data_IF_309345569516
#
_entry.id   IF_309345569516
#
_cell.length_a   1.000
_cell.length_b   1.000
_cell.length_c   1.000
_cell.angle_alpha   90.00
_cell.angle_beta   90.00
_cell.angle_gamma   90.00
#
_symmetry.space_group_name_H-M   'P 1'
#
loop_
_entity.id
_entity.type
_entity.pdbx_description
1 polymer ?
#
# COMPACT_ATOMS: atom_id res chain seq x y z
N UNK A 1 -22.49 -12.67 -24.36
CA UNK A 1 -21.01 -12.35 -23.98
C UNK A 1 -20.96 -11.19 -23.02
N UNK A 2 -20.57 -11.67 -21.62
CA UNK A 2 -20.37 -10.79 -20.76
C UNK A 2 -18.56 -10.41 -20.93
N UNK A 3 -18.73 -9.12 -20.48
CA UNK A 3 -17.58 -8.44 -20.62
C UNK A 3 -16.50 -8.93 -19.07
N UNK A 4 -15.54 -9.99 -19.98
CA UNK A 4 -14.56 -10.02 -18.65
C UNK A 4 -13.15 -9.09 -18.27
N UNK A 5 -14.17 -8.08 -18.36
CA UNK A 5 -13.46 -6.32 -18.28
C UNK A 5 -12.59 -6.36 -16.46
N UNK A 6 -12.95 -7.36 -15.94
CA UNK A 6 -12.93 -7.09 -14.28
C UNK A 6 -11.35 -7.75 -13.89
N UNK A 7 -10.67 -8.46 -14.89
CA UNK A 7 -9.06 -8.52 -14.61
C UNK A 7 -7.87 -8.01 -15.49
N UNK A 8 -7.91 -7.60 -16.62
CA UNK A 8 -7.47 -6.80 -17.20
C UNK A 8 -6.32 -5.53 -16.64
N UNK A 9 -5.91 -5.58 -15.51
CA UNK A 9 -5.42 -4.75 -14.21
C UNK A 9 -3.70 -4.62 -14.60
N UNK A 10 -3.34 -5.81 -14.81
CA UNK A 10 -1.77 -6.00 -15.38
C UNK A 10 -1.61 -5.76 -16.74
N UNK A 11 -0.53 -5.15 -17.40
CA UNK A 11 -0.48 -4.41 -19.04
C UNK A 11 1.18 -5.89 -19.00
N UNK A 12 1.38 -5.89 -20.00
CA UNK A 12 2.88 -6.39 -20.22
C UNK A 12 3.75 -5.09 -20.36
N UNK A 13 4.79 -5.37 -19.57
CA UNK A 13 6.16 -4.22 -19.39
C UNK A 13 6.84 -4.06 -20.48
N UNK A 14 5.99 -3.14 -21.97
CA UNK A 14 6.66 -2.10 -23.15
C UNK A 14 8.04 -2.20 -23.50
N UNK A 15 8.95 -1.99 -22.03
CA UNK A 15 10.57 -2.11 -22.29
C UNK A 15 11.25 -3.26 -22.46
N UNK A 16 12.14 -2.45 -23.67
CA UNK A 16 13.52 -3.31 -23.86
C UNK A 16 13.88 -4.57 -22.52
N UNK A 17 14.64 -5.31 -23.02
CA UNK A 17 15.49 -6.06 -22.42
C UNK A 17 16.30 -5.77 -21.75
N UNK A 18 17.05 -4.72 -22.58
CA UNK A 18 18.14 -3.76 -22.02
C UNK A 18 17.60 -2.60 -20.62
N UNK A 19 16.14 -2.16 -20.73
CA UNK A 19 15.72 -1.31 -19.56
C UNK A 19 15.34 -1.97 -18.49
N UNK A 20 14.81 -3.37 -18.74
CA UNK A 20 14.56 -4.08 -17.51
C UNK A 20 15.88 -4.50 -17.13
N UNK A 21 16.86 -4.71 -17.64
CA UNK A 21 18.06 -5.30 -16.93
C UNK A 21 18.38 -4.01 -15.76
N UNK A 22 18.02 -2.62 -16.36
CA UNK A 22 18.38 -2.11 -14.92
C UNK A 22 16.94 -1.56 -13.77
N UNK A 23 16.81 -2.82 -13.58
CA UNK A 23 15.63 -2.90 -12.32
C UNK A 23 16.16 -3.13 -11.46
N UNK A 24 15.31 -2.97 -10.39
CA UNK A 24 15.71 -3.05 -9.01
C UNK A 24 15.63 -4.60 -8.53
N UNK A 25 16.53 -5.55 -9.10
CA UNK A 25 16.41 -7.39 -9.08
C UNK A 25 16.80 -7.44 -7.58
N UNK A 26 16.39 -8.54 -7.19
CA UNK A 26 16.44 -9.22 -5.68
C UNK A 26 17.87 -9.86 -6.22
N UNK A 27 19.41 -9.61 -5.76
CA UNK A 27 20.10 -10.66 -5.47
C UNK A 27 19.64 -11.86 -4.65
N UNK A 28 20.28 -13.10 -4.72
CA UNK A 28 20.06 -14.12 -4.49
C UNK A 28 20.02 -13.70 -2.63
N UNK A 29 18.95 -14.60 -2.39
CA UNK A 29 19.24 -14.11 -0.27
C UNK A 29 19.69 -15.05 0.33
N UNK A 30 20.86 -14.74 0.35
CA UNK A 30 21.51 -15.63 1.32
C UNK A 30 21.05 -15.17 2.51
N UNK A 31 20.78 -16.49 2.83
CA UNK A 31 19.92 -16.14 4.44
C UNK A 31 20.91 -15.90 5.49
N UNK A 32 20.91 -14.47 6.23
CA UNK A 32 22.33 -14.43 6.92
C UNK A 32 21.48 -14.97 8.51
N UNK A 33 20.66 -15.36 8.60
CA UNK A 33 20.26 -15.24 9.94
C UNK A 33 18.85 -16.63 9.72
N UNK A 34 18.64 -17.66 10.62
CA UNK A 34 18.06 -18.32 10.72
C UNK A 34 16.56 -17.74 10.96
N UNK A 35 15.76 -17.55 10.12
CA UNK A 35 14.37 -16.99 9.67
C UNK A 35 13.37 -17.99 10.48
N UNK A 36 12.70 -17.68 11.37
CA UNK A 36 11.45 -18.57 11.62
C UNK A 36 11.07 -19.11 10.46
N UNK A 37 10.80 -20.87 10.42
CA UNK A 37 9.94 -21.11 9.64
C UNK A 37 8.52 -20.42 8.79
N UNK A 38 8.77 -19.78 7.71
CA UNK A 38 8.04 -19.26 7.27
C UNK A 38 6.76 -19.91 7.36
N UNK A 39 6.23 -21.11 7.41
CA UNK A 39 5.44 -22.16 7.53
C UNK A 39 4.92 -22.22 8.36
N UNK A 40 5.38 -21.86 9.83
CA UNK A 40 4.98 -22.44 11.15
C UNK A 40 3.74 -21.28 11.45
N UNK A 41 3.18 -20.75 10.62
CA UNK A 41 1.93 -20.17 11.43
C UNK A 41 0.51 -20.40 11.35
N UNK A 42 -0.34 -20.50 12.06
CA UNK A 42 -1.70 -20.65 11.78
C UNK A 42 -2.31 -20.27 10.59
N UNK A 43 -3.08 -20.63 10.00
CA UNK A 43 -4.07 -20.31 9.11
C UNK A 43 -4.61 -18.82 9.21
N UNK A 44 -4.30 -17.78 8.30
CA UNK A 44 -5.07 -16.13 8.43
C UNK A 44 -6.20 -16.73 8.16
N UNK A 45 -7.63 -16.48 9.29
CA UNK A 45 -8.83 -16.70 8.40
C UNK A 45 -9.69 -15.58 8.42
N UNK A 46 -8.95 -14.23 8.78
CA UNK A 46 -9.46 -12.73 8.50
C UNK A 46 -8.37 -12.08 8.39
N UNK A 47 -8.45 -11.15 7.59
CA UNK A 47 -7.13 -9.90 6.99
C UNK A 47 -6.87 -9.43 8.36
N UNK A 48 -5.57 -9.14 8.66
CA UNK A 48 -5.77 -7.85 9.81
C UNK A 48 -5.57 -6.59 9.14
N UNK A 49 -5.67 -6.68 7.75
CA UNK A 49 -5.96 -5.47 7.19
C UNK A 49 -7.17 -5.02 6.30
N UNK A 50 -7.92 -3.49 6.13
CA UNK A 50 -9.13 -3.56 5.63
C UNK A 50 -8.95 -4.37 4.30
N UNK A 51 -10.14 -4.18 3.77
CA UNK A 51 -10.67 -4.83 2.55
C UNK A 51 -10.12 -3.52 1.87
N UNK A 52 -9.78 -3.61 0.71
CA UNK A 52 -10.15 -2.71 -0.26
C UNK A 52 -10.61 -3.53 -1.75
N UNK A 53 -11.45 -2.73 -2.43
CA UNK A 53 -12.34 -2.66 -3.67
C UNK A 53 -11.79 -2.47 -4.80
N UNK A 54 -10.93 -2.98 -5.80
CA UNK A 54 -10.80 -1.97 -7.27
C UNK A 54 -12.00 -1.30 -8.32
N UNK A 55 -13.27 -2.02 -7.73
CA UNK A 55 -14.61 -2.15 -8.20
C UNK A 55 -14.41 -2.62 -10.00
N UNK A 56 -15.09 -1.74 -10.70
CA UNK A 56 -14.78 -2.05 -12.20
C UNK A 56 -13.47 -1.30 -12.50
N UNK A 57 -12.51 -1.00 -12.38
CA UNK A 57 -11.22 -0.24 -12.68
C UNK A 57 -10.14 -1.35 -12.85
N UNK A 58 -9.23 -1.25 -13.86
CA UNK A 58 -8.22 -2.30 -13.83
C UNK A 58 -6.87 -1.79 -13.31
N UNK A 59 -6.86 -1.53 -11.34
CA UNK A 59 -6.35 -1.11 -10.70
C UNK A 59 -5.54 -2.14 -9.99
N UNK A 60 -5.41 -3.10 -10.07
CA UNK A 60 -5.42 -4.28 -9.35
C UNK A 60 -3.34 -4.21 -8.96
N UNK A 61 -2.91 -3.74 -10.03
CA UNK A 61 -1.18 -3.46 -9.61
C UNK A 61 -1.32 -2.54 -8.63
N UNK A 62 -1.93 -1.19 -8.63
CA UNK A 62 -1.72 -0.28 -7.67
C UNK A 62 -2.49 -0.72 -6.23
N UNK A 63 -3.13 -1.56 -6.54
CA UNK A 63 -3.95 -2.16 -5.55
C UNK A 63 -2.55 -2.84 -4.46
N UNK A 64 -2.04 -4.00 -5.29
CA UNK A 64 -1.14 -4.55 -4.57
C UNK A 64 -0.10 -4.39 -3.80
N UNK A 65 1.04 -3.37 -4.61
CA UNK A 65 1.90 -2.62 -4.50
C UNK A 65 1.70 -1.26 -2.98
N UNK A 66 0.36 -0.82 -3.69
CA UNK A 66 -0.10 0.47 -2.75
C UNK A 66 -0.15 -0.44 -1.00
N UNK A 67 -0.50 -1.69 -0.99
CA UNK A 67 -1.28 -2.13 0.06
C UNK A 67 0.27 -2.74 0.80
N UNK A 68 0.96 -3.09 0.12
CA UNK A 68 2.27 -3.72 0.31
C UNK A 68 3.17 -2.47 1.22
N UNK A 69 3.29 -0.83 0.45
CA UNK A 69 3.27 0.05 1.06
C UNK A 69 3.07 0.64 2.21
N UNK A 70 1.82 0.48 2.33
CA UNK A 70 0.85 0.47 3.56
C UNK A 70 1.52 -0.44 4.58
N UNK A 71 1.50 -1.82 4.29
CA UNK A 71 1.75 -2.57 5.42
C UNK A 71 3.19 -2.62 5.81
N UNK A 72 4.28 -2.36 5.13
CA UNK A 72 5.60 -2.24 5.21
C UNK A 72 5.56 -1.59 6.46
N UNK A 73 5.35 0.19 5.98
CA UNK A 73 4.53 1.42 6.94
C UNK A 73 4.63 0.73 8.35
N UNK A 74 4.20 -0.22 8.81
CA UNK A 74 3.68 -0.25 10.07
C UNK A 74 2.47 0.17 10.67
N UNK A 75 2.31 0.43 11.97
CA UNK A 75 0.99 0.38 12.75
C UNK A 75 0.91 1.42 13.15
N UNK A 76 -0.16 2.05 12.64
CA UNK A 76 -1.25 1.87 12.23
C UNK A 76 -1.03 1.50 10.87
N UNK A 77 -2.52 0.71 10.74
CA UNK A 77 -2.38 0.59 9.28
C UNK A 77 -2.93 1.42 8.34
N UNK A 78 -2.44 2.31 7.59
CA UNK A 78 -2.95 3.16 6.71
C UNK A 78 -3.06 3.70 5.44
N UNK A 79 -4.61 3.19 5.34
CA UNK A 79 -5.12 2.47 3.33
C UNK A 79 -4.42 3.88 2.61
N UNK A 80 -3.89 3.77 1.53
CA UNK A 80 -3.57 4.78 0.43
C UNK A 80 -4.12 4.83 -0.62
N UNK A 81 -4.39 6.57 -1.22
CA UNK A 81 -5.20 5.80 -2.35
C UNK A 81 -3.86 5.33 -3.81
N UNK A 82 -4.86 3.88 -4.23
CA UNK A 82 -4.19 3.51 -5.67
C UNK A 82 -4.83 4.44 -6.49
N UNK A 83 -5.69 5.07 -6.47
CA UNK A 83 -6.23 6.08 -7.73
C UNK A 83 -5.01 6.92 -8.00
N UNK A 84 -4.17 7.59 -6.93
CA UNK A 84 -3.03 8.47 -7.42
C UNK A 84 -2.36 7.79 -8.35
N UNK A 85 -1.71 6.22 -7.71
CA UNK A 85 -0.58 5.53 -8.76
C UNK A 85 -0.99 5.83 -9.92
N UNK A 86 -2.34 4.98 -9.55
CA UNK A 86 -3.20 4.68 -10.72
C UNK A 86 -3.38 5.55 -12.32
N UNK A 87 -3.96 7.00 -11.92
CA UNK A 87 -3.41 8.02 -12.57
C UNK A 87 -2.32 8.82 -13.14
N UNK A 88 -1.26 8.21 -12.50
CA UNK A 88 0.48 8.72 -12.90
C UNK A 88 0.95 7.47 -13.52
N UNK A 89 0.30 6.41 -14.01
CA UNK A 89 0.93 5.59 -14.53
C UNK A 89 1.17 5.55 -16.44
N UNK A 90 2.34 4.98 -16.63
CA UNK A 90 3.18 5.37 -17.74
C UNK A 90 1.88 5.21 -18.74
N UNK A 91 1.28 4.27 -18.90
CA UNK A 91 0.28 3.87 -19.94
C UNK A 91 -1.12 4.99 -19.67
N UNK A 92 -1.06 6.09 -18.93
CA UNK A 92 -2.23 6.28 -18.85
C UNK A 92 -2.76 7.09 -20.34
N UNK A 93 -4.58 7.22 -20.58
CA UNK A 93 -5.28 7.00 -19.56
C UNK A 93 -5.62 5.13 -20.28
N UNK A 94 -5.18 4.50 -20.90
CA UNK A 94 -5.08 3.00 -21.67
C UNK A 94 -5.35 2.20 -19.78
N UNK A 95 -6.06 1.47 -19.97
CA UNK A 95 -6.89 0.77 -18.55
C UNK A 95 -5.37 -0.42 -18.55
N UNK A 96 -5.25 -0.55 -16.81
CA UNK A 96 -4.12 -2.16 -16.35
C UNK A 96 -2.94 -0.72 -16.40
N UNK A 97 -1.94 -1.45 -15.60
CA UNK A 97 -0.73 -1.10 -15.71
C UNK A 97 0.56 -2.10 -15.26
N UNK A 98 1.30 -1.93 -15.19
CA UNK A 98 2.42 -3.00 -15.20
C UNK A 98 3.67 -2.87 -13.57
N UNK A 99 3.33 -3.74 -12.96
CA UNK A 99 4.57 -3.54 -11.65
C UNK A 99 5.34 -2.45 -11.51
N UNK A 100 6.27 -2.96 -12.26
CA UNK A 100 7.68 -1.98 -12.47
C UNK A 100 7.13 -0.05 -12.24
N UNK A 101 6.32 0.10 -13.02
CA UNK A 101 5.94 1.44 -13.54
C UNK A 101 5.16 2.31 -12.16
N UNK A 102 4.23 0.93 -11.67
CA UNK A 102 3.58 1.48 -10.43
C UNK A 102 4.54 1.87 -9.32
N UNK A 103 5.58 0.80 -9.14
CA UNK A 103 6.50 0.50 -7.96
C UNK A 103 7.41 1.92 -7.79
N UNK A 104 7.86 2.20 -9.32
CA UNK A 104 8.23 3.55 -9.81
C UNK A 104 7.82 5.09 -9.03
N UNK A 105 6.47 4.74 -9.38
CA UNK A 105 5.97 5.90 -9.16
C UNK A 105 5.26 5.91 -8.15
N UNK A 106 5.18 5.02 -7.06
CA UNK A 106 5.27 5.01 -5.49
C UNK A 106 6.42 5.33 -4.82
N UNK A 107 7.42 5.10 -5.23
CA UNK A 107 9.01 5.44 -4.87
C UNK A 107 9.06 7.05 -4.97
N UNK A 108 9.06 7.48 -6.37
CA UNK A 108 9.10 9.04 -6.71
C UNK A 108 7.65 9.83 -5.90
N UNK A 109 6.60 9.81 -6.18
CA UNK A 109 5.47 10.34 -5.78
C UNK A 109 4.82 10.32 -4.52
N UNK A 110 4.94 8.89 -3.84
CA UNK A 110 4.24 8.50 -2.93
C UNK A 110 2.69 8.09 -2.94
N UNK A 111 2.01 8.32 -2.67
CA UNK A 111 0.70 8.42 -2.53
C UNK A 111 0.26 9.05 -1.35
N UNK A 112 -1.56 9.74 -2.04
CA UNK A 112 -2.28 10.69 -0.45
C UNK A 112 -2.89 9.40 0.22
N UNK A 113 -3.65 9.89 1.38
CA UNK A 113 -4.24 8.84 1.65
C UNK A 113 -5.31 8.51 1.12
N UNK A 114 -6.25 7.61 1.09
CA UNK A 114 -7.97 7.17 0.76
C UNK A 114 -8.73 8.30 0.80
N UNK A 115 -8.92 8.91 2.04
CA UNK A 115 -9.79 9.88 2.61
C UNK A 115 -9.79 11.22 1.64
N UNK A 116 -8.35 11.29 1.39
CA UNK A 116 -7.93 12.43 0.31
C UNK A 116 -8.57 12.34 -0.96
N UNK A 117 -8.23 11.32 -1.49
CA UNK A 117 -8.36 11.15 -2.82
C UNK A 117 -9.39 9.17 -3.19
N UNK A 118 -10.42 9.43 -2.33
CA UNK A 118 -10.64 7.84 -3.22
C UNK A 118 -10.93 7.38 -3.59
N UNK A 119 -11.45 5.93 -3.77
CA UNK A 119 -11.45 5.05 -4.99
C UNK A 119 -12.45 5.09 -6.27
N UNK A 120 -12.32 5.18 -7.20
CA UNK A 120 -13.06 5.13 -8.10
C UNK A 120 -14.10 3.78 -8.31
N UNK A 121 -15.11 3.97 -8.88
CA UNK A 121 -16.10 3.28 -8.94
C UNK A 121 -15.51 2.25 -10.94
N UNK A 122 -15.46 3.50 -11.61
CA UNK A 122 -15.04 2.85 -13.17
C UNK A 122 -13.78 3.50 -13.75
N UNK A 123 -13.71 2.92 -14.64
CA UNK A 123 -12.32 3.45 -15.51
C UNK A 123 -12.36 5.32 -15.98
N UNK A 124 -13.94 5.72 -16.25
CA UNK A 124 -13.91 6.52 -16.62
C UNK A 124 -14.29 7.84 -15.37
N UNK A 125 -14.30 7.42 -13.93
CA UNK A 125 -14.12 7.94 -12.90
C UNK A 125 -12.55 8.24 -12.58
N UNK A 126 -11.90 7.05 -12.93
CA UNK A 126 -10.82 7.13 -12.23
C UNK A 126 -9.88 7.73 -13.33
N UNK A 127 -10.27 8.09 -14.14
CA UNK A 127 -9.93 8.86 -15.68
C UNK A 127 -10.09 10.34 -15.03
N UNK A 128 -10.79 10.49 -14.91
CA UNK A 128 -11.00 12.01 -14.07
C UNK A 128 -11.10 12.59 -12.88
N UNK A 129 -10.37 11.57 -12.24
CA UNK A 129 -10.27 12.03 -10.90
C UNK A 129 -8.72 12.82 -10.74
N UNK A 130 -9.29 13.93 -9.99
CA UNK A 130 -8.44 15.37 -9.99
C UNK A 130 -7.69 15.22 -8.71
N UNK A 131 -6.19 14.86 -8.87
CA UNK A 131 -5.57 15.45 -7.60
C UNK A 131 -5.37 16.49 -7.05
N UNK A 132 -6.10 17.17 -5.54
CA UNK A 132 -5.47 18.35 -5.62
C UNK A 132 -4.61 18.89 -5.08
N UNK A 133 -3.77 19.72 -4.54
CA UNK A 133 -2.71 20.21 -4.19
C UNK A 133 -2.46 19.55 -3.01
N UNK A 134 -3.26 19.03 -2.09
CA UNK A 134 -3.20 18.88 -0.66
C UNK A 134 -2.96 17.14 -0.82
N UNK A 135 -3.32 16.19 -1.89
CA UNK A 135 -2.94 15.15 -2.56
C UNK A 135 -1.77 15.26 -2.70
N UNK A 136 -1.33 16.34 -3.59
CA UNK A 136 -0.18 15.89 -3.90
C UNK A 136 1.19 16.03 -2.30
N UNK A 137 0.95 16.92 -1.73
CA UNK A 137 1.69 17.32 -0.98
C UNK A 137 1.69 16.08 0.48
N UNK A 138 0.35 15.12 0.53
CA UNK A 138 0.35 14.25 1.22
C UNK A 138 0.96 13.10 0.77
N UNK A 139 0.87 12.97 -0.62
CA UNK A 139 1.53 11.85 -0.87
C UNK A 139 3.05 12.09 -0.65
N UNK A 140 3.73 13.08 -0.85
CA UNK A 140 4.95 13.31 -0.46
C UNK A 140 5.33 12.72 0.87
N UNK A 141 4.43 12.30 1.80
CA UNK A 141 4.64 11.78 2.92
C UNK A 141 4.51 10.24 2.89
N UNK A 142 4.09 9.71 2.24
CA UNK A 142 3.66 8.74 1.97
C UNK A 142 4.64 7.84 0.75
N UNK A 143 5.74 7.88 0.73
CA UNK A 143 7.01 7.21 0.08
C UNK A 143 7.35 5.58 -0.24
N UNK A 144 7.45 5.10 -0.84
CA UNK A 144 8.58 3.62 -0.66
C UNK A 144 9.49 4.37 -1.52
N UNK A 145 10.83 3.97 -0.35
CA UNK A 145 12.19 4.42 -1.05
C UNK A 145 12.99 3.65 -1.79
N UNK A 146 12.81 2.34 -1.63
CA UNK A 146 13.61 1.20 -2.24
C UNK A 146 12.55 -0.03 -2.47
N UNK A 147 13.06 -0.75 -3.68
CA UNK A 147 11.86 -2.04 -4.13
C UNK A 147 13.09 -3.17 -4.67
N UNK A 148 12.95 -4.14 -4.21
CA UNK A 148 13.55 -5.13 -5.05
C UNK A 148 12.30 -5.76 -6.04
N UNK A 149 12.65 -6.69 -7.23
CA UNK A 149 12.04 -7.58 -8.01
C UNK A 149 12.74 -9.09 -8.27
N UNK A 150 12.02 -9.95 -8.39
CA UNK A 150 12.31 -11.12 -8.17
C UNK A 150 12.52 -11.35 -9.99
N UNK A 151 13.45 -12.15 -10.46
CA UNK A 151 13.57 -12.83 -11.77
C UNK A 151 12.92 -13.97 -11.64
N UNK A 152 13.07 -14.97 -11.19
CA UNK A 152 12.19 -15.91 -10.98
C UNK A 152 11.05 -16.11 -9.69
N UNK A 153 10.40 -15.41 -9.86
CA UNK A 153 9.33 -15.15 -8.66
C UNK A 153 8.44 -16.49 -7.83
N UNK A 154 8.60 -17.51 -8.51
CA UNK A 154 7.81 -18.99 -8.65
C UNK A 154 8.27 -19.73 -7.09
N UNK A 155 9.32 -19.36 -6.36
CA UNK A 155 9.25 -20.25 -5.14
C UNK A 155 8.80 -19.60 -3.81
N UNK A 156 7.35 -20.61 -3.25
CA UNK A 156 6.96 -19.66 -2.34
C UNK A 156 7.95 -19.64 -0.52
N UNK A 157 9.13 -20.43 -0.61
CA UNK A 157 9.89 -20.53 0.41
C UNK A 157 10.18 -18.87 0.41
N UNK A 158 10.89 -18.49 -1.06
CA UNK A 158 11.38 -17.29 -0.63
C UNK A 158 10.30 -16.16 -0.71
N UNK A 159 9.08 -16.13 -1.25
CA UNK A 159 7.90 -15.29 -1.16
C UNK A 159 7.44 -15.38 0.21
N UNK A 160 6.79 -16.37 1.15
CA UNK A 160 6.60 -16.63 2.22
C UNK A 160 8.45 -16.35 3.13
N UNK A 161 9.25 -16.68 3.34
CA UNK A 161 10.14 -15.89 3.78
C UNK A 161 10.59 -14.13 3.59
N UNK A 162 10.46 -14.01 2.92
CA UNK A 162 9.85 -12.25 2.67
C UNK A 162 8.71 -11.64 3.52
N UNK A 163 7.45 -12.41 3.33
CA UNK A 163 6.85 -11.72 3.88
C UNK A 163 6.96 -11.95 5.31
N UNK A 164 7.69 -12.90 6.16
CA UNK A 164 8.09 -13.35 7.27
C UNK A 164 8.97 -11.85 7.90
N UNK A 165 9.17 -11.00 7.14
CA UNK A 165 9.89 -10.38 7.25
C UNK A 165 9.17 -8.95 8.13
N UNK A 166 7.52 -9.38 8.01
CA UNK A 166 6.57 -7.95 8.02
C UNK A 166 6.39 -7.47 7.18
N UNK A 167 7.19 -7.82 5.94
CA UNK A 167 6.47 -6.75 4.25
C UNK A 167 4.89 -7.44 3.47
N UNK A 168 4.30 -7.03 3.14
CA UNK A 168 3.99 -7.43 2.36
C UNK A 168 4.56 -7.92 0.50
N UNK A 169 4.45 -8.90 -0.20
CA UNK A 169 4.62 -9.21 -0.84
C UNK A 169 3.90 -9.31 -2.82
N UNK A 170 3.56 -8.09 -3.06
CA UNK A 170 2.74 -7.68 -4.44
C UNK A 170 3.27 -8.95 -5.37
N UNK A 171 2.56 -9.92 -6.05
CA UNK A 171 2.64 -10.81 -7.48
C UNK A 171 1.94 -10.63 -8.22
N UNK A 172 2.19 -10.68 -9.58
CA UNK A 172 1.39 -10.68 -10.62
C UNK A 172 1.48 -12.44 -10.90
N UNK A 173 -0.14 -12.72 -11.19
CA UNK A 173 -0.07 -14.06 -11.57
C UNK A 173 -0.97 -14.25 -12.96
N UNK A 174 -1.21 -15.36 -13.84
CA UNK A 174 -1.88 -15.69 -14.41
C UNK A 174 -2.89 -16.85 -14.13
N UNK A 175 -4.06 -16.63 -13.87
CA UNK A 175 -4.93 -17.40 -13.06
C UNK A 175 -6.20 -17.65 -15.29
N UNK A 176 -7.02 -18.65 -14.98
CA UNK A 176 -8.51 -18.92 -15.72
C UNK A 176 -9.46 -18.56 -14.56
N UNK A 177 -10.33 -17.74 -14.96
CA UNK A 177 -11.59 -17.20 -14.47
C UNK A 177 -12.50 -18.19 -13.55
N UNK A 178 -12.24 -19.40 -14.21
CA UNK A 178 -12.95 -20.92 -13.06
C UNK A 178 -11.83 -20.79 -12.03
N UNK A 179 -10.92 -20.80 -12.22
CA UNK A 179 -9.76 -21.12 -10.96
C UNK A 179 -10.02 -19.93 -9.84
N UNK A 180 -10.14 -18.63 -10.41
CA UNK A 180 -9.89 -17.33 -9.72
C UNK A 180 -11.66 -17.40 -8.81
N UNK A 181 -12.61 -17.57 -9.80
CA UNK A 181 -14.05 -17.59 -9.36
C UNK A 181 -14.55 -18.73 -8.22
N UNK A 182 -13.51 -19.55 -7.42
CA UNK A 182 -14.00 -20.51 -6.79
C UNK A 182 -14.41 -19.56 -5.36
N UNK A 183 -15.59 -20.17 -4.77
CA UNK A 183 -16.32 -18.88 -3.80
C UNK A 183 -16.01 -19.53 -2.77
N UNK A 184 -14.41 -20.32 -2.41
CA UNK A 184 -13.96 -20.38 -1.15
C UNK A 184 -12.75 -20.19 -1.11
N UNK A 185 -11.96 -19.48 0.16
CA UNK A 185 -10.58 -19.25 0.39
C UNK A 185 -9.39 -19.88 0.34
N UNK A 186 -9.40 -21.14 -0.85
CA UNK A 186 -8.56 -22.31 -0.92
C UNK A 186 -8.16 -22.00 -2.31
N UNK A 187 -7.44 -23.22 -2.20
CA UNK A 187 -5.94 -22.63 -3.16
C UNK A 187 -6.20 -23.73 -4.43
N UNK A 188 -6.25 -23.86 -5.28
CA UNK A 188 -6.41 -24.43 -6.82
C UNK A 188 -5.14 -25.27 -6.88
N UNK A 189 -4.98 -26.04 -7.02
CA UNK A 189 -3.84 -26.90 -8.00
C UNK A 189 -4.13 -26.47 -9.15
N UNK A 190 -3.22 -25.68 -9.82
CA UNK A 190 -3.74 -25.27 -11.78
C UNK A 190 -3.96 -26.09 -12.29
N UNK A 191 -4.78 -26.42 -12.94
CA UNK A 191 -5.36 -27.46 -14.47
C UNK A 191 -5.37 -26.95 -15.58
N UNK A 192 -5.15 -25.43 -15.52
CA UNK A 192 -4.75 -25.16 -16.78
C UNK A 192 -2.94 -25.17 -17.19
N UNK A 193 -2.69 -24.75 -18.68
CA UNK A 193 -1.71 -24.48 -18.81
C UNK A 193 -1.51 -22.92 -18.57
N UNK A 194 -0.09 -21.80 -18.20
CA UNK A 194 -0.40 -20.63 -18.03
C UNK A 194 -1.00 -20.18 -19.39
N UNK A 195 -0.33 -20.65 -20.54
CA UNK A 195 -0.87 -20.31 -21.96
C UNK A 195 -2.35 -19.80 -21.80
N UNK A 196 -2.69 -20.73 -21.35
CA UNK A 196 -4.33 -21.18 -21.41
C UNK A 196 -5.21 -19.94 -20.30
N UNK A 197 -4.40 -19.52 -20.06
CA UNK A 197 -4.73 -18.39 -18.63
C UNK A 197 -5.79 -16.99 -19.38
N UNK A 198 -6.65 -16.76 -18.37
CA UNK A 198 -7.58 -15.92 -19.04
C UNK A 198 -7.19 -14.39 -18.16
N UNK A 199 -6.96 -14.54 -17.24
CA UNK A 199 -6.87 -13.40 -15.68
C UNK A 199 -5.82 -13.03 -16.23
N UNK A 200 -5.00 -11.99 -16.15
CA UNK A 200 -3.62 -11.33 -15.67
C UNK A 200 -3.98 -10.07 -14.37
N UNK A 201 -3.65 -10.70 -13.45
CA UNK A 201 -3.88 -10.18 -11.79
C UNK A 201 -2.92 -10.06 -10.92
N UNK A 202 -3.00 -8.66 -10.06
CA UNK A 202 -2.12 -8.66 -9.14
C UNK A 202 -2.54 -8.67 -7.74
N UNK A 203 -2.06 -9.44 -7.06
CA UNK A 203 -2.25 -9.57 -5.05
C UNK A 203 -1.02 -9.53 -4.50
N UNK A 204 -1.43 -8.76 -3.52
CA UNK A 204 -0.32 -8.97 -2.37
C UNK A 204 -0.54 -10.11 -1.46
N UNK A 205 0.97 -11.03 -0.90
CA UNK A 205 0.98 -12.10 -0.32
C UNK A 205 0.89 -10.98 1.35
N UNK A 206 0.33 -11.84 2.19
CA UNK A 206 0.46 -11.09 3.27
C UNK A 206 1.57 -11.43 4.39
N UNK A 207 1.60 -10.75 5.05
CA UNK A 207 2.83 -10.75 6.50
C UNK A 207 2.37 -11.98 7.02
N UNK A 208 3.44 -12.48 7.68
CA UNK A 208 3.43 -13.64 8.61
C UNK A 208 2.14 -15.05 8.36
N UNK A 209 2.26 -15.34 6.82
CA UNK A 209 0.82 -16.03 6.24
C UNK A 209 1.47 -17.19 5.83
N UNK A 210 2.22 -17.50 5.70
CA UNK A 210 3.22 -19.03 5.43
C UNK A 210 2.31 -20.11 6.59
N UNK A 211 1.37 -20.95 5.98
CA UNK A 211 1.28 -22.05 6.94
C UNK A 211 1.18 -23.30 5.75
N UNK A 212 0.97 -25.06 6.91
CA UNK A 212 1.05 -26.01 5.83
C UNK A 212 -0.44 -26.87 6.29
N UNK A 213 -0.68 -26.88 5.58
CA UNK A 213 -2.53 -27.72 5.20
C UNK A 213 -2.12 -28.84 4.54
N UNK A 214 -2.28 -30.12 5.35
CA UNK A 214 -2.74 -31.24 4.49
C UNK A 214 -0.97 -31.93 3.61
N UNK A 215 0.11 -31.29 4.37
CA UNK A 215 1.57 -31.37 3.72
C UNK A 215 1.85 -30.85 2.97
N UNK A 216 0.46 -29.64 2.36
CA UNK A 216 1.34 -28.24 1.35
C UNK A 216 1.42 -27.30 2.36
N UNK A 217 2.43 -26.40 1.65
CA UNK A 217 2.41 -25.27 1.81
C UNK A 217 1.95 -24.13 1.10
N UNK A 218 1.40 -23.01 2.01
CA UNK A 218 0.46 -22.21 1.36
C UNK A 218 0.65 -20.68 2.22
N UNK A 219 0.32 -20.17 1.41
CA UNK A 219 0.33 -18.01 2.21
C UNK A 219 -0.98 -17.89 1.79
N UNK A 220 -1.29 -16.87 2.51
CA UNK A 220 -2.22 -15.70 2.68
C UNK A 220 -2.16 -14.89 1.82
N UNK A 221 -3.18 -14.16 1.08
CA UNK A 221 -3.22 -12.92 0.15
C UNK A 221 -4.60 -12.07 0.02
N UNK A 222 -4.16 -11.04 0.23
CA UNK A 222 -5.30 -10.27 -0.27
C UNK A 222 -5.41 -9.66 -1.62
N UNK A 223 -6.69 -9.97 -1.96
CA UNK A 223 -7.28 -9.48 -3.55
C UNK A 223 -8.05 -8.37 -3.37
N UNK A 224 -7.67 -7.45 -4.14
CA UNK A 224 -8.77 -6.37 -4.54
C UNK A 224 -9.91 -6.35 -5.40
N UNK A 225 -10.01 -7.96 -6.50
CA UNK A 225 -11.00 -7.85 -7.17
C UNK A 225 -12.86 -8.39 -6.63
N UNK A 226 -12.58 -8.61 -5.04
CA UNK A 226 -13.59 -8.52 -5.00
C UNK A 226 -14.35 -9.46 -5.22
N UNK A 227 -14.25 -10.77 -6.13
CA UNK A 227 -14.38 -12.27 -6.69
C UNK A 227 -15.34 -12.31 -5.59
N UNK A 228 -16.49 -12.91 -5.90
CA UNK A 228 -17.62 -13.29 -4.89
C UNK A 228 -17.27 -13.10 -3.38
N UNK A 229 -17.30 -11.70 -3.43
CA UNK A 229 -16.48 -11.07 -1.87
C UNK A 229 -15.73 -12.06 -1.40
N UNK A 230 -14.88 -12.14 -1.83
CA UNK A 230 -13.44 -12.63 -1.34
C UNK A 230 -12.25 -11.62 -1.60
N UNK A 231 -11.42 -11.30 -0.37
CA UNK A 231 -11.04 -10.30 -0.57
C UNK A 231 -9.51 -10.67 0.21
N UNK A 232 -9.71 -12.20 0.61
CA UNK A 232 -8.51 -13.34 1.82
C UNK A 232 -8.81 -14.00 0.92
N UNK A 233 -7.69 -14.60 0.32
CA UNK A 233 -7.29 -15.90 -0.04
C UNK A 233 -6.15 -16.86 -0.02
N UNK A 234 -5.92 -18.08 0.10
CA UNK A 234 -4.90 -18.91 0.42
C UNK A 234 -4.39 -19.49 -0.78
N UNK A 235 -2.94 -19.14 -1.54
CA UNK A 235 -2.34 -19.98 -2.71
C UNK A 235 -1.76 -21.30 -2.48
N UNK A 236 -1.43 -21.71 -3.31
CA UNK A 236 -0.53 -23.61 -2.80
C UNK A 236 1.04 -22.86 -3.34
N UNK A 237 1.92 -23.71 -3.03
CA UNK A 237 3.18 -23.95 -3.59
C UNK A 237 2.99 -24.11 -4.96
N UNK A 238 1.96 -25.24 -5.67
CA UNK A 238 1.64 -25.49 -6.80
C UNK A 238 1.04 -24.14 -7.89
N UNK A 239 0.57 -23.15 -7.25
CA UNK A 239 -0.32 -22.45 -8.00
C UNK A 239 0.81 -21.44 -8.07
N UNK A 240 1.82 -21.29 -7.15
CA UNK A 240 2.99 -19.89 -7.16
C UNK A 240 3.73 -20.32 -8.10
N UNK A 241 4.38 -21.45 -8.13
CA UNK A 241 5.29 -22.37 -8.88
C UNK A 241 4.80 -22.48 -10.78
N UNK A 242 3.19 -22.41 -10.93
CA UNK A 242 3.07 -22.54 -11.88
C UNK A 242 2.68 -20.95 -12.99
N UNK A 243 1.82 -20.50 -11.71
CA UNK A 243 1.06 -19.07 -11.79
C UNK A 243 1.63 -17.82 -11.62
N UNK A 244 2.58 -17.85 -11.06
CA UNK A 244 3.60 -15.94 -10.34
C UNK A 244 4.20 -15.99 -11.75
N UNK A 245 4.54 -14.89 -12.06
CA UNK A 245 5.21 -14.39 -13.33
C UNK A 245 6.14 -13.37 -12.70
N UNK A 246 5.45 -12.45 -11.32
CA UNK A 246 6.33 -11.00 -11.08
C UNK A 246 6.49 -11.14 -10.15
N UNK A 247 7.26 -11.03 -9.05
CA UNK A 247 6.96 -10.46 -8.00
C UNK A 247 7.93 -9.32 -7.30
N UNK A 248 7.22 -8.31 -6.44
CA UNK A 248 8.26 -7.72 -5.54
C UNK A 248 8.22 -7.27 -4.63
N UNK A 249 8.76 -6.15 -3.33
CA UNK A 249 8.39 -6.33 -2.82
C UNK A 249 9.24 -4.80 -1.94
N UNK A 250 8.82 -4.19 -0.59
CA UNK A 250 9.47 -2.56 -0.01
C UNK A 250 10.19 -3.37 0.62
N UNK A 251 11.73 -3.12 0.36
CA UNK A 251 12.63 -3.15 0.92
C UNK A 251 13.10 -2.30 1.99
N UNK A 252 12.57 -0.74 1.74
CA UNK A 252 12.81 0.02 2.60
C UNK A 252 11.79 1.20 2.06
N UNK A 253 11.02 1.97 3.15
CA UNK A 253 9.77 2.92 3.14
C UNK A 253 10.27 4.36 4.21
N UNK A 254 9.52 5.53 3.47
CA UNK A 254 9.76 6.44 4.60
C UNK A 254 8.99 5.97 5.68
N UNK A 255 10.06 5.52 6.56
CA UNK A 255 9.44 5.57 8.21
C UNK A 255 8.80 6.53 9.15
N UNK A 256 7.71 6.67 8.80
CA UNK A 256 7.27 7.67 9.75
C UNK A 256 7.67 7.58 11.25
N UNK A 257 7.84 8.84 11.85
CA UNK A 257 9.03 9.04 13.34
C UNK A 257 7.69 8.69 14.66
N UNK A 258 7.46 6.88 14.52
CA UNK A 258 6.91 6.83 15.54
C UNK A 258 8.28 6.71 17.04
N UNK A 259 7.28 7.67 17.83
CA UNK A 259 8.31 8.24 19.14
C UNK A 259 7.66 8.57 20.53
N UNK A 260 8.09 8.72 21.15
CA UNK A 260 7.14 9.27 22.59
C UNK A 260 6.97 11.01 22.42
N UNK A 261 6.10 10.95 22.92
CA UNK A 261 4.92 12.29 22.40
C UNK A 261 5.75 13.54 23.31
N UNK A 262 6.28 14.80 22.83
CA UNK A 262 6.93 15.67 22.96
C UNK A 262 6.78 16.29 24.65
N UNK A 263 7.20 16.70 25.18
CA UNK A 263 6.71 17.24 26.48
C UNK A 263 6.59 18.57 26.12
N UNK A 264 5.69 19.30 25.64
CA UNK A 264 5.03 20.69 25.35
C UNK A 264 4.29 21.06 25.26
N UNK A 265 3.71 22.09 26.05
CA UNK A 265 2.07 22.96 25.93
C UNK A 265 2.12 23.60 24.57
N UNK A 266 1.47 23.37 23.72
CA UNK A 266 1.07 24.42 23.27
C UNK A 266 0.38 25.44 23.46
N UNK A 267 0.28 27.04 22.96
CA UNK A 267 -0.01 27.91 23.41
C UNK A 267 -0.40 28.66 22.57
N UNK A 268 -0.08 28.70 21.20
CA UNK A 268 0.18 29.35 19.55
C UNK A 268 -0.89 29.16 18.83
N UNK A 269 -1.58 29.22 18.11
CA UNK A 269 -2.20 28.82 16.72
C UNK A 269 -1.04 28.95 15.39
N UNK A 270 -1.09 27.69 14.65
CA UNK A 270 0.28 28.06 13.55
C UNK A 270 -0.34 27.82 12.27
N UNK A 271 0.01 28.24 11.71
CA UNK A 271 -0.47 28.33 10.08
C UNK A 271 0.75 27.98 8.87
N UNK A 272 0.68 27.86 7.62
CA UNK A 272 1.19 27.92 6.54
C UNK A 272 2.43 28.82 6.71
N UNK A 273 3.89 29.06 6.63
CA UNK A 273 4.71 29.98 6.52
C UNK A 273 5.00 30.54 8.03
N UNK A 274 4.40 29.99 9.04
CA UNK A 274 5.34 30.08 10.40
C UNK A 274 6.40 29.69 10.82
N UNK A 275 7.62 30.25 11.29
CA UNK A 275 8.61 29.77 11.89
C UNK A 275 8.46 29.36 12.96
N UNK A 276 9.76 28.70 13.90
CA UNK A 276 10.16 28.72 14.92
C UNK A 276 10.26 27.50 16.05
N UNK A 277 10.54 27.51 17.29
CA UNK A 277 10.48 26.37 18.06
C UNK A 277 9.24 26.14 18.19
N UNK A 278 8.04 26.56 18.55
CA UNK A 278 6.92 26.55 18.33
C UNK A 278 6.43 24.77 17.49
N UNK A 279 6.46 25.34 15.61
CA UNK A 279 6.30 24.62 14.47
C UNK A 279 7.19 23.56 14.58
N UNK A 280 8.25 23.61 15.34
CA UNK A 280 9.56 22.38 15.54
C UNK A 280 9.08 21.25 16.79
N UNK A 281 8.31 21.77 17.70
CA UNK A 281 7.48 21.08 18.75
C UNK A 281 6.12 20.61 17.92
N UNK A 282 5.21 20.92 17.15
CA UNK A 282 4.28 20.83 16.57
C UNK A 282 4.96 19.30 15.38
N UNK A 283 6.13 19.83 14.90
CA UNK A 283 6.70 18.65 13.63
C UNK A 283 6.63 17.64 14.63
N UNK A 284 7.37 17.84 15.82
CA UNK A 284 7.40 16.51 16.66
C UNK A 284 6.51 16.17 17.57
N UNK A 285 5.45 16.36 17.23
CA UNK A 285 3.92 15.48 17.53
C UNK A 285 3.36 14.60 16.05
N UNK A 286 3.76 15.66 15.33
CA UNK A 286 3.20 14.75 14.02
C UNK A 286 3.99 13.87 13.69
N UNK A 287 5.31 13.64 13.99
CA UNK A 287 6.05 12.45 14.19
C UNK A 287 5.41 11.84 15.36
N UNK A 288 5.40 11.95 16.28
CA UNK A 288 4.88 11.00 16.96
C UNK A 288 3.63 10.26 16.48
N UNK A 289 3.46 10.81 16.03
CA UNK A 289 1.77 10.78 15.25
C UNK A 289 1.89 9.75 14.24
N UNK A 290 3.42 9.64 13.66
CA UNK A 290 3.63 9.05 12.57
C UNK A 290 2.69 9.54 11.57
N UNK A 291 3.07 11.11 11.53
CA UNK A 291 2.39 12.01 10.07
C UNK A 291 3.70 12.16 9.41
N UNK A 292 4.81 12.74 10.25
CA UNK A 292 5.87 12.81 9.47
C UNK A 292 7.15 12.32 9.84
N UNK A 293 7.81 12.06 9.02
CA UNK A 293 9.30 11.55 8.79
C UNK A 293 10.23 11.91 9.73
N UNK A 294 10.80 11.24 10.50
CA UNK A 294 11.32 11.58 12.21
C UNK A 294 12.95 12.41 11.59
N UNK A 295 12.82 13.32 10.65
CA UNK A 295 13.91 14.07 10.54
C UNK A 295 13.71 15.33 9.79
N UNK A 296 12.15 15.79 9.77
CA UNK A 296 11.39 16.52 9.44
C UNK A 296 11.02 18.12 10.58
N UNK A 297 11.73 17.98 11.49
CA UNK A 297 11.19 18.78 12.55
C UNK A 297 12.32 20.34 12.25
N UNK A 298 11.88 20.54 11.06
CA UNK A 298 12.79 22.16 10.72
C UNK A 298 12.25 23.32 11.28
N UNK A 299 11.20 23.50 11.95
CA UNK A 299 10.66 24.37 12.21
C UNK A 299 9.81 25.55 11.14
N UNK A 300 9.49 24.90 10.30
CA UNK A 300 9.20 25.61 8.82
C UNK A 300 7.69 24.91 8.77
N UNK A 301 6.75 25.60 8.99
CA UNK A 301 5.07 25.40 8.90
C UNK A 301 5.09 24.90 7.14
N UNK A 302 5.91 24.21 6.24
CA UNK A 302 5.45 24.40 4.73
C UNK A 302 4.59 23.18 4.72
N UNK A 303 4.29 23.08 3.35
CA UNK A 303 3.27 21.68 2.95
C UNK A 303 3.16 20.36 3.41
N UNK A 304 4.47 20.24 3.90
CA UNK A 304 4.56 18.75 4.31
C UNK A 304 4.21 19.08 5.79
N UNK A 305 4.17 19.46 6.73
CA UNK A 305 3.70 19.96 7.82
C UNK A 305 2.28 20.61 7.69
N UNK A 306 2.02 20.58 6.52
CA UNK A 306 -0.02 21.00 6.27
C UNK A 306 -0.65 20.02 6.24
N UNK A 307 0.38 19.12 5.43
CA UNK A 307 -0.63 17.28 4.94
C UNK A 307 -0.45 16.71 6.13
N UNK A 308 0.60 16.80 7.30
CA UNK A 308 0.42 16.14 8.56
C UNK A 308 -0.53 16.30 9.74
N UNK A 309 -0.74 17.88 9.78
CA UNK A 309 -1.36 18.71 9.97
C UNK A 309 -3.15 18.02 9.74
N UNK A 310 -3.66 17.95 8.65
CA UNK A 310 -4.86 17.09 8.07
C UNK A 310 -5.08 16.04 8.43
N UNK A 311 -4.11 15.25 7.94
CA UNK A 311 -3.81 13.90 8.99
C UNK A 311 -4.29 13.70 10.40
N UNK A 312 -3.51 14.75 10.87
CA UNK A 312 -3.66 14.68 12.48
C UNK A 312 -5.19 15.31 12.81
N UNK A 313 -5.90 16.33 12.43
CA UNK A 313 -7.01 16.09 12.29
C UNK A 313 -8.00 15.03 12.13
N UNK A 314 -7.55 15.00 10.73
CA UNK A 314 -8.66 13.79 10.48
C UNK A 314 -8.79 12.72 11.30
N UNK A 315 -7.35 12.20 12.11
CA UNK A 315 -7.56 11.45 13.00
C UNK A 315 -8.27 11.60 14.54
N UNK A 316 -8.38 12.71 14.47
CA UNK A 316 -9.13 13.17 15.55
C UNK A 316 -10.22 13.87 15.29
N UNK A 317 -10.87 13.73 14.21
CA UNK A 317 -12.05 14.63 13.39
C UNK A 317 -13.21 14.68 14.40
N UNK A 318 -13.41 13.48 15.66
CA UNK A 318 -14.60 13.36 16.31
C UNK A 318 -14.12 14.34 17.49
N UNK A 319 -13.38 14.70 17.92
CA UNK A 319 -13.08 16.30 18.80
C UNK A 319 -12.21 17.07 18.45
N UNK A 320 -12.01 17.03 17.37
CA UNK A 320 -11.28 18.81 16.56
C UNK A 320 -12.49 19.39 15.38
N UNK A 321 -13.05 18.39 14.23
CA UNK A 321 -14.09 18.34 13.35
C UNK A 321 -14.97 18.58 13.65
N UNK A 322 -15.58 17.85 13.99
CA UNK A 322 -16.98 17.41 14.72
C UNK A 322 -17.66 18.89 15.54
N UNK A 323 -16.77 19.29 16.48
CA UNK A 323 -17.43 19.94 16.73
C UNK A 323 -17.30 21.16 16.64
N UNK A 324 -16.49 21.62 15.55
CA UNK A 324 -16.54 22.53 14.06
C UNK A 324 -17.45 23.31 13.17
N UNK A 325 -18.40 22.35 13.07
CA UNK A 325 -18.94 22.06 11.81
C UNK A 325 -18.68 21.59 10.83
N UNK A 326 -16.86 20.94 10.97
CA UNK A 326 -16.46 21.10 9.44
C UNK A 326 -16.45 19.61 9.31
N UNK A 327 -16.45 19.30 7.84
CA UNK A 327 -16.54 18.20 7.11
C UNK A 327 -14.91 18.01 6.70
N UNK A 328 -13.97 18.57 6.56
CA UNK A 328 -12.73 18.73 6.27
C UNK A 328 -11.56 19.33 7.26
N UNK A 329 -10.17 18.90 6.79
CA UNK A 329 -9.23 19.71 7.61
C UNK A 329 -8.97 21.24 7.64
N UNK A 330 -8.34 21.98 8.68
CA UNK A 330 -8.24 23.56 8.32
C UNK A 330 -6.94 23.18 8.14
N UNK A 331 -5.97 24.45 7.30
CA UNK A 331 -4.94 24.76 7.24
C UNK A 331 -4.13 25.39 8.59
N UNK A 332 -4.88 25.24 9.20
CA UNK A 332 -4.72 26.11 11.07
C UNK A 332 -4.38 25.14 11.81
N UNK A 333 -3.29 24.91 12.72
CA UNK A 333 -3.26 24.38 13.78
C UNK A 333 -3.92 25.31 14.98
N UNK A 334 -5.28 25.29 14.82
CA UNK A 334 -6.25 26.19 15.85
C UNK A 334 -6.66 25.38 16.96
N UNK A 335 -7.54 26.06 18.00
CA UNK A 335 -7.45 26.08 19.42
C UNK A 335 -8.20 24.14 19.63
N UNK A 336 -9.00 23.74 18.72
CA UNK A 336 -9.24 22.56 18.97
C UNK A 336 -8.21 21.61 18.76
N UNK A 337 -7.51 21.45 17.94
CA UNK A 337 -6.11 20.59 17.27
C UNK A 337 -4.96 20.72 19.09
N UNK A 338 -4.82 21.89 19.11
CA UNK A 338 -4.04 22.18 20.03
C UNK A 338 -4.51 21.72 21.73
N UNK A 339 -5.92 21.48 21.41
CA UNK A 339 -6.51 20.87 22.64
C UNK A 339 -5.94 19.13 22.90
N UNK A 340 -6.55 18.67 21.54
CA UNK A 340 -5.72 17.61 21.43
C UNK A 340 -4.52 17.19 21.33
N UNK A 341 -3.48 17.96 20.86
CA UNK A 341 -2.21 17.74 21.05
C UNK A 341 -1.49 17.86 22.54
N UNK A 342 -2.23 19.02 23.31
CA UNK A 342 -1.87 19.24 24.80
C UNK A 342 -2.10 17.78 25.86
N UNK A 343 -3.65 17.21 24.88
CA UNK A 343 -3.66 15.74 25.77
C UNK A 343 -2.68 14.68 25.72
N UNK A 344 -2.13 14.89 24.35
CA UNK A 344 -1.24 13.48 23.94
C UNK A 344 0.31 13.90 24.55
N UNK A 345 0.56 15.17 25.00
CA UNK A 345 1.90 15.43 25.20
C UNK A 345 2.20 16.35 26.63
N UNK A 346 1.07 16.05 27.30
CA UNK A 346 1.49 16.25 29.09
C UNK A 346 0.99 14.59 29.70
#
# INVERSE_FOLDING_TARGET
>A
MTNNTLFTGVVEDPRTPAEKALDHLHEEFVATAPVSDPFGNSQILTSPYPDEDQHYVGSCVPHGIGKALAIKRGTPYTRLSWTFAYRLRSNFPNSGSYPQNIFDVYRKNGAPLFTTLPDPFTESQAAAAIIAPQGLQEAAIFKGLAYKQFITPNDIATLAGIAQGGTGVPITIFASYNEWATLYPTVLTPTLKIQDAEINHNICILPHSGFILNGKRYVSIADSAHFANLTLRHVSEDFIAQRVLQAGYWTDVAVMGGGAYPRHMFTKMLTVGTTGPEVAWLQKLLIAENFLPSDCASGYFGGMTLGALHAFQNKHAVEILVPLHLDAPTDTFGSASISIANKLCL
#
